data_IF_276035661132
#
_entry.id   IF_276035661132
#
_cell.length_a   1.000
_cell.length_b   1.000
_cell.length_c   1.000
_cell.angle_alpha   90.00
_cell.angle_beta   90.00
_cell.angle_gamma   90.00
#
_symmetry.space_group_name_H-M   'P 1'
#
loop_
_entity.id
_entity.type
_entity.pdbx_description
1 polymer ?
#
# COMPACT_ATOMS: atom_id res chain seq x y z
N UNK A 1 10.08 -14.91 14.04
CA UNK A 1 9.98 -15.55 12.47
C UNK A 1 9.66 -17.01 12.66
N UNK A 2 10.43 -17.64 13.59
CA UNK A 2 9.77 -18.63 13.46
C UNK A 2 8.26 -19.20 14.11
N UNK A 3 7.87 -18.19 15.10
CA UNK A 3 6.20 -18.30 15.21
C UNK A 3 5.28 -17.75 13.98
N UNK A 4 5.83 -17.40 13.48
CA UNK A 4 4.96 -16.22 12.38
C UNK A 4 5.51 -17.53 11.19
N UNK A 5 6.26 -18.07 10.48
CA UNK A 5 6.66 -18.96 9.73
C UNK A 5 7.91 -19.68 9.58
N UNK A 6 7.83 -20.55 10.36
CA UNK A 6 9.01 -21.86 10.52
C UNK A 6 9.57 -21.95 8.95
N UNK A 7 8.71 -22.65 8.15
CA UNK A 7 9.34 -23.32 6.78
C UNK A 7 9.58 -21.86 5.88
N UNK A 8 8.64 -20.40 5.62
CA UNK A 8 9.85 -19.41 5.21
C UNK A 8 11.09 -19.15 5.99
N UNK A 9 11.36 -19.31 6.99
CA UNK A 9 12.64 -19.09 7.21
C UNK A 9 13.67 -19.94 7.27
N UNK A 10 12.99 -21.61 6.68
CA UNK A 10 13.82 -22.44 6.29
C UNK A 10 14.42 -22.03 5.29
N UNK A 11 13.19 -21.83 4.35
CA UNK A 11 13.61 -21.27 2.49
C UNK A 11 14.67 -19.91 2.85
N UNK A 12 14.19 -19.11 3.75
CA UNK A 12 15.10 -17.54 3.84
C UNK A 12 16.66 -18.27 3.81
N UNK A 13 16.90 -19.42 4.88
CA UNK A 13 18.10 -19.85 5.15
C UNK A 13 18.95 -20.85 4.39
N UNK A 14 18.07 -21.59 3.30
CA UNK A 14 18.83 -22.28 2.44
C UNK A 14 19.30 -21.50 1.56
N UNK A 15 18.13 -20.79 1.28
CA UNK A 15 18.62 -19.75 -0.30
C UNK A 15 20.01 -18.80 0.36
N UNK A 16 19.84 -18.18 1.65
CA UNK A 16 21.02 -16.82 2.07
C UNK A 16 21.94 -17.79 1.90
N UNK A 17 21.97 -18.17 3.42
CA UNK A 17 23.58 -18.96 3.79
C UNK A 17 23.74 -20.38 3.56
N UNK A 18 22.90 -21.42 2.47
CA UNK A 18 22.87 -22.98 2.31
C UNK A 18 22.92 -23.52 3.25
N UNK A 19 22.11 -23.30 4.11
CA UNK A 19 21.95 -23.89 5.67
C UNK A 19 20.80 -24.58 5.30
N UNK A 20 20.32 -25.79 5.19
CA UNK A 20 19.36 -26.62 5.24
C UNK A 20 18.78 -27.11 6.36
N UNK A 21 19.70 -27.47 7.63
CA UNK A 21 19.03 -27.83 8.57
C UNK A 21 19.40 -26.43 9.97
N UNK A 22 18.92 -25.92 10.13
CA UNK A 22 19.25 -24.75 10.93
C UNK A 22 19.44 -24.91 12.63
N UNK A 23 18.58 -26.16 12.60
CA UNK A 23 18.13 -26.79 14.23
C UNK A 23 20.21 -27.68 14.87
N UNK A 24 20.45 -27.68 13.93
CA UNK A 24 21.64 -28.38 14.24
C UNK A 24 22.85 -26.81 14.41
N UNK A 25 22.00 -25.78 14.39
CA UNK A 25 22.88 -24.22 14.68
C UNK A 25 22.87 -23.85 16.56
N UNK A 26 23.91 -23.56 16.85
CA UNK A 26 23.65 -22.55 17.82
C UNK A 26 22.85 -21.70 18.35
N UNK A 27 21.42 -21.59 19.33
CA UNK A 27 20.70 -20.79 19.17
C UNK A 27 20.85 -19.31 18.81
N UNK A 28 21.92 -18.94 19.71
CA UNK A 28 22.40 -17.65 19.43
C UNK A 28 22.54 -17.18 18.02
N UNK A 29 23.51 -18.12 17.15
CA UNK A 29 23.78 -17.99 16.06
C UNK A 29 22.55 -18.01 15.08
N UNK A 30 22.09 -18.98 15.25
CA UNK A 30 20.29 -18.98 14.04
C UNK A 30 19.96 -17.37 14.85
N UNK A 31 19.42 -16.99 15.96
CA UNK A 31 18.65 -15.83 15.95
C UNK A 31 19.67 -14.82 15.06
N UNK A 32 21.28 -14.43 14.76
CA UNK A 32 21.51 -13.63 14.19
C UNK A 32 21.95 -13.83 12.77
N UNK A 33 21.72 -14.63 12.39
CA UNK A 33 21.07 -14.90 10.81
C UNK A 33 19.74 -14.85 10.56
N UNK A 34 19.18 -15.42 11.38
CA UNK A 34 17.84 -14.82 11.21
C UNK A 34 17.46 -12.96 10.92
N UNK A 35 18.19 -12.54 12.39
CA UNK A 35 18.04 -10.91 11.82
C UNK A 35 19.01 -10.01 10.63
N UNK A 36 19.87 -11.31 10.27
CA UNK A 36 20.88 -10.53 9.03
C UNK A 36 19.70 -11.05 7.68
N UNK A 37 18.81 -11.48 7.71
CA UNK A 37 18.19 -11.39 6.17
C UNK A 37 17.98 -10.40 5.83
N UNK A 38 17.75 -10.40 4.02
CA UNK A 38 17.56 -8.99 3.75
C UNK A 38 16.06 -9.10 3.70
N UNK A 39 15.41 -7.74 3.41
CA UNK A 39 14.16 -6.96 4.12
C UNK A 39 13.34 -7.75 2.89
N UNK A 40 13.78 -8.19 1.41
CA UNK A 40 13.34 -8.96 0.85
C UNK A 40 12.41 -10.60 0.96
N UNK A 41 13.45 -11.45 1.94
CA UNK A 41 13.14 -12.30 2.97
C UNK A 41 11.69 -12.50 2.80
N UNK A 42 11.23 -14.09 2.63
CA UNK A 42 10.12 -14.26 3.00
C UNK A 42 9.35 -14.12 4.17
N UNK A 43 10.24 -14.22 5.34
CA UNK A 43 9.52 -14.42 6.57
C UNK A 43 9.42 -12.88 6.88
N UNK A 44 10.51 -11.93 6.45
CA UNK A 44 10.90 -10.25 6.79
C UNK A 44 9.36 -9.51 6.06
N UNK A 45 9.23 -9.91 4.58
CA UNK A 45 7.87 -10.06 4.26
C UNK A 45 6.33 -10.04 5.02
N UNK A 46 6.71 -11.20 5.37
CA UNK A 46 5.51 -11.70 6.29
C UNK A 46 5.38 -10.53 7.83
N UNK A 47 6.59 -10.51 8.22
CA UNK A 47 6.71 -9.63 9.58
C UNK A 47 6.15 -8.33 8.95
N UNK A 48 6.68 -7.98 8.07
CA UNK A 48 6.15 -6.30 7.74
C UNK A 48 4.94 -6.16 7.89
N UNK A 49 3.81 -7.31 7.55
CA UNK A 49 2.41 -7.34 7.25
C UNK A 49 2.20 -6.34 5.51
N UNK A 50 3.35 -5.57 5.16
CA UNK A 50 3.04 -4.63 4.26
C UNK A 50 2.74 -5.31 2.52
N UNK A 51 2.07 -5.24 2.02
CA UNK A 51 1.80 -5.46 0.51
C UNK A 51 2.46 -5.22 -0.17
N UNK A 52 3.65 -4.66 -0.83
CA UNK A 52 4.94 -4.45 -1.14
C UNK A 52 6.21 -4.45 -0.76
N UNK A 53 7.06 -4.57 -0.87
CA UNK A 53 8.07 -3.84 0.36
C UNK A 53 8.25 -2.42 -0.58
N UNK A 54 9.49 -2.10 0.33
CA UNK A 54 9.65 -0.31 0.31
C UNK A 54 10.25 0.02 -1.34
N UNK A 55 10.54 -0.18 -2.32
CA UNK A 55 11.31 -0.25 -3.51
C UNK A 55 10.30 0.18 -4.02
N UNK A 56 8.58 -1.58 -4.17
CA UNK A 56 8.08 -1.09 -5.12
C UNK A 56 6.99 0.12 -4.67
N UNK A 57 7.15 0.21 -3.33
CA UNK A 57 6.26 1.26 -3.10
C UNK A 57 6.85 3.15 -3.04
N UNK A 58 7.91 3.11 -3.27
CA UNK A 58 9.02 3.86 -3.81
C UNK A 58 8.55 3.99 -4.97
N UNK A 59 8.61 3.27 -6.02
CA UNK A 59 8.19 3.12 -7.36
C UNK A 59 7.44 3.32 -8.19
N UNK A 60 5.82 2.88 -7.35
CA UNK A 60 4.51 3.25 -7.87
C UNK A 60 4.48 4.77 -6.88
N UNK A 61 5.06 5.40 -6.00
CA UNK A 61 4.82 6.88 -6.08
C UNK A 61 5.63 7.55 -7.15
N UNK A 62 6.83 7.26 -7.57
CA UNK A 62 7.16 7.91 -8.60
C UNK A 62 6.38 8.23 -10.10
N UNK A 63 6.33 7.05 -10.05
CA UNK A 63 4.74 6.25 -11.28
C UNK A 63 3.71 6.98 -11.23
N UNK A 64 3.09 7.23 -9.85
CA UNK A 64 1.94 8.63 -9.87
C UNK A 64 2.68 9.91 -10.06
N UNK A 65 3.46 10.23 -9.54
CA UNK A 65 3.78 11.46 -9.48
C UNK A 65 4.33 12.03 -10.96
N UNK A 66 4.66 11.27 -12.07
CA UNK A 66 5.36 11.13 -13.38
C UNK A 66 3.94 11.30 -14.45
N UNK A 67 3.10 10.06 -14.14
CA UNK A 67 1.94 10.17 -14.66
C UNK A 67 0.70 11.36 -14.12
N UNK A 68 0.78 11.79 -13.03
CA UNK A 68 0.10 13.37 -12.83
C UNK A 68 0.61 14.76 -13.20
N UNK A 69 1.79 14.73 -13.74
CA UNK A 69 2.50 15.50 -14.43
C UNK A 69 2.17 15.43 -15.64
N UNK A 70 2.44 14.03 -16.20
CA UNK A 70 2.37 14.66 -17.84
C UNK A 70 0.50 14.03 -18.37
N UNK A 71 -0.33 14.35 -17.45
CA UNK A 71 -1.58 14.20 -17.53
C UNK A 71 -1.84 15.85 -17.13
N UNK A 72 -1.29 16.22 -16.17
CA UNK A 72 -1.45 18.06 -16.39
C UNK A 72 -1.30 18.70 -17.52
N UNK A 73 -0.29 18.09 -18.25
CA UNK A 73 0.60 18.76 -19.61
C UNK A 73 -0.36 18.45 -20.60
N UNK A 74 -1.47 17.48 -20.87
CA UNK A 74 -2.14 16.78 -21.49
C UNK A 74 -3.42 17.61 -22.20
N UNK A 75 -3.76 17.39 -22.93
CA UNK A 75 -5.84 17.82 -23.43
C UNK A 75 -6.23 17.62 -22.45
N UNK A 76 -6.55 16.38 -21.65
CA UNK A 76 -7.18 15.91 -20.96
C UNK A 76 -7.46 16.85 -19.87
N UNK A 77 -5.64 16.73 -18.70
CA UNK A 77 -5.65 17.38 -18.02
C UNK A 77 -6.25 18.97 -17.70
N UNK A 78 -6.04 19.83 -18.92
CA UNK A 78 -6.32 21.05 -19.01
C UNK A 78 -8.16 20.88 -18.91
N UNK A 79 -8.85 19.88 -19.38
CA UNK A 79 -10.35 19.76 -19.47
C UNK A 79 -10.78 18.94 -17.79
N UNK A 80 -9.43 18.59 -17.39
CA UNK A 80 -10.00 17.81 -16.20
C UNK A 80 -10.44 16.39 -16.34
N UNK A 81 -10.51 16.22 -17.39
CA UNK A 81 -10.79 14.51 -18.02
C UNK A 81 -10.03 13.33 -17.76
N UNK A 82 -10.15 12.09 -17.37
CA UNK A 82 -9.27 10.86 -17.66
C UNK A 82 -8.02 10.89 -16.73
N UNK A 83 -7.91 11.50 -15.41
CA UNK A 83 -7.12 11.86 -14.16
C UNK A 83 -6.74 10.17 -14.20
N UNK A 84 -5.37 9.88 -14.08
CA UNK A 84 -4.81 8.57 -13.96
C UNK A 84 -5.19 8.44 -12.33
N UNK A 85 -5.39 6.59 -12.14
CA UNK A 85 -5.26 6.66 -10.75
C UNK A 85 -4.09 6.06 -10.01
N UNK A 86 -3.95 6.31 -9.14
CA UNK A 86 -2.70 6.25 -7.80
C UNK A 86 -2.45 4.75 -7.77
N UNK A 87 -1.08 3.87 -8.28
CA UNK A 87 -0.73 2.81 -8.13
C UNK A 87 -0.16 2.93 -6.65
N UNK A 88 0.23 3.66 -6.27
CA UNK A 88 0.77 3.21 -5.23
C UNK A 88 -1.00 3.37 -4.04
N UNK A 89 -2.23 3.60 -3.85
CA UNK A 89 -3.08 3.20 -3.53
C UNK A 89 -3.75 2.26 -3.89
N UNK A 90 -3.61 1.49 -4.86
CA UNK A 90 -3.89 0.22 -5.39
C UNK A 90 -2.96 -0.89 -4.59
N UNK A 91 -2.00 -0.74 -4.59
CA UNK A 91 -1.01 -1.64 -4.09
C UNK A 91 -1.51 -1.33 -2.16
N UNK A 92 -1.04 -0.53 -1.78
CA UNK A 92 -1.28 -0.21 -0.12
C UNK A 92 -2.84 -0.45 0.04
N UNK A 93 -3.41 -0.33 -0.54
CA UNK A 93 -4.91 -1.10 -0.62
C UNK A 93 -5.49 0.64 0.43
N UNK A 94 -5.13 1.57 0.09
CA UNK A 94 -5.42 2.59 0.60
C UNK A 94 -6.55 3.52 -0.47
N UNK A 95 -7.54 2.37 -1.42
CA UNK A 95 -8.38 3.23 -2.27
C UNK A 95 -9.06 3.31 -0.95
N UNK A 96 -9.30 4.49 -0.66
CA UNK A 96 -10.60 4.91 0.03
C UNK A 96 -11.88 4.07 -0.02
N UNK A 97 -12.23 3.61 0.77
CA UNK A 97 -13.41 3.18 1.05
C UNK A 97 -14.52 3.97 0.01
N UNK A 98 -15.27 3.82 -0.79
CA UNK A 98 -16.24 4.58 -1.44
C UNK A 98 -17.06 5.42 -0.60
N UNK A 99 -17.22 5.62 0.71
CA UNK A 99 -17.55 5.92 1.72
C UNK A 99 -16.77 7.22 1.95
N UNK A 100 -15.44 7.52 1.75
CA UNK A 100 -15.34 8.88 1.68
C UNK A 100 -15.84 10.06 1.35
N UNK A 101 -16.62 10.03 1.29
CA UNK A 101 -17.02 11.64 0.92
C UNK A 101 -17.88 11.11 -0.58
N UNK A 102 -19.31 10.92 -1.10
CA UNK A 102 -19.55 11.06 -2.61
C UNK A 102 -19.57 12.34 -2.48
N UNK A 103 -18.83 13.23 -3.48
CA UNK A 103 -19.21 14.69 -3.63
C UNK A 103 -20.57 14.62 -4.43
N UNK A 104 -21.49 15.26 -3.26
CA UNK A 104 -22.92 15.73 -3.81
C UNK A 104 -22.85 16.78 -5.28
N UNK A 105 -22.80 16.37 -6.04
CA UNK A 105 -23.13 16.76 -7.43
C UNK A 105 -24.47 17.24 -7.56
N UNK A 106 -25.14 18.38 -7.45
CA UNK A 106 -26.76 18.90 -7.67
C UNK A 106 -26.77 19.25 -9.21
N UNK A 107 -27.98 19.25 -9.42
CA UNK A 107 -28.16 19.20 -10.80
C UNK A 107 -28.96 20.36 -10.88
N UNK A 108 -29.62 21.09 -10.11
CA UNK A 108 -29.95 22.46 -9.76
C UNK A 108 -30.11 23.38 -8.31
N UNK A 109 -29.38 24.48 -8.62
CA UNK A 109 -29.75 24.95 -6.97
C UNK A 109 -30.62 24.78 -5.97
N UNK A 110 -31.74 24.66 -6.59
CA UNK A 110 -33.12 24.44 -5.57
C UNK A 110 -32.55 22.92 -4.77
N UNK A 111 -31.97 21.84 -5.68
CA UNK A 111 -31.11 20.55 -4.96
C UNK A 111 -30.88 21.02 -3.50
N UNK A 112 -29.47 21.60 -4.16
CA UNK A 112 -28.51 22.03 -3.44
C UNK A 112 -29.26 22.54 -1.84
N UNK A 113 -30.11 24.09 -2.06
CA UNK A 113 -30.57 24.76 -0.61
C UNK A 113 -31.91 23.39 0.19
N UNK A 114 -32.33 22.38 -0.56
CA UNK A 114 -32.70 21.54 0.63
C UNK A 114 -32.48 20.16 0.97
N UNK A 115 -31.17 19.91 0.44
CA UNK A 115 -29.92 18.87 1.05
C UNK A 115 -28.90 20.17 2.28
N UNK A 116 -29.07 21.49 2.28
CA UNK A 116 -28.10 22.62 2.58
C UNK A 116 -29.07 22.80 4.03
N UNK A 117 -30.40 22.93 3.69
CA UNK A 117 -31.73 23.10 4.92
C UNK A 117 -31.71 21.39 5.77
N UNK A 118 -31.79 20.54 5.12
CA UNK A 118 -31.55 19.00 6.19
C UNK A 118 -30.31 19.05 6.99
N UNK A 119 -29.28 19.64 6.72
CA UNK A 119 -28.16 19.26 7.04
C UNK A 119 -28.20 20.13 8.42
N UNK A 120 -28.43 21.48 8.05
CA UNK A 120 -28.43 22.65 9.27
C UNK A 120 -29.58 22.41 10.20
N UNK A 121 -30.37 21.84 9.90
CA UNK A 121 -31.46 21.25 10.98
C UNK A 121 -31.18 19.90 12.17
N UNK A 122 -30.20 19.13 11.41
CA UNK A 122 -29.47 17.97 11.96
C UNK A 122 -28.53 18.18 13.29
N UNK A 123 -28.00 19.83 12.70
CA UNK A 123 -27.00 19.88 13.61
C UNK A 123 -27.70 21.02 14.86
N UNK A 124 -28.98 20.90 15.37
CA UNK A 124 -29.44 21.65 16.15
C UNK A 124 -29.46 20.69 17.40
#
# INVERSE_FOLDING_TARGET
>A
MIAIDEDALICDFAETYQIYDYRALPIGLAAVLASGLGDDSRVKKKISKNKADTNTMLLAVIADRLGTIAWMLSEDGRKGDNKPESIYRAIAGTEADEEGGKALFFNSPEEFERERKRILEEVK
#
